data_IF_743700703724
#
_entry.id   IF_743700703724
#
_cell.length_a   1.000
_cell.length_b   1.000
_cell.length_c   1.000
_cell.angle_alpha   90.00
_cell.angle_beta   90.00
_cell.angle_gamma   90.00
#
_symmetry.space_group_name_H-M   'P 1'
#
loop_
_entity.id
_entity.type
_entity.pdbx_description
1 polymer ?
#
# COMPACT_ATOMS: atom_id res chain seq x y z
N UNK A 1 -23.14 -32.45 -1.37
CA UNK A 1 -21.95 -31.00 -1.27
C UNK A 1 -22.07 -30.38 -0.19
N UNK A 2 -21.20 -30.55 0.74
CA UNK A 2 -21.34 -29.45 1.98
C UNK A 2 -20.93 -28.28 1.74
N UNK A 3 -22.16 -27.75 2.48
CA UNK A 3 -21.93 -25.97 2.61
C UNK A 3 -20.55 -25.75 3.05
N UNK A 4 -19.73 -25.00 2.60
CA UNK A 4 -18.19 -25.11 3.36
C UNK A 4 -18.99 -23.21 4.53
N UNK A 5 -18.46 -22.95 4.91
CA UNK A 5 -18.96 -22.12 6.09
C UNK A 5 -18.00 -20.58 5.74
N UNK A 6 -19.11 -19.61 5.14
CA UNK A 6 -18.50 -18.44 4.99
C UNK A 6 -17.13 -17.90 5.80
N UNK A 7 -16.96 -18.06 6.56
CA UNK A 7 -16.04 -18.00 7.46
C UNK A 7 -14.54 -18.46 6.95
N UNK A 8 -14.74 -19.69 6.24
CA UNK A 8 -13.48 -20.23 6.38
C UNK A 8 -13.38 -20.25 4.38
N UNK A 9 -14.04 -19.33 4.18
CA UNK A 9 -13.55 -18.93 2.59
C UNK A 9 -11.90 -18.72 2.72
N UNK A 10 -10.90 -19.46 1.99
CA UNK A 10 -9.64 -18.84 1.57
C UNK A 10 -9.78 -17.54 0.82
N UNK A 11 -8.79 -16.85 0.63
CA UNK A 11 -8.56 -16.11 -0.03
C UNK A 11 -8.55 -16.33 -1.86
N UNK A 12 -8.12 -17.80 -1.81
CA UNK A 12 -7.95 -18.22 -3.49
C UNK A 12 -9.11 -18.79 -3.76
N UNK A 13 -10.48 -18.32 -2.96
CA UNK A 13 -11.47 -18.55 -3.47
C UNK A 13 -12.64 -16.76 -3.81
N UNK A 14 -11.89 -15.69 -3.58
CA UNK A 14 -12.15 -14.28 -4.31
C UNK A 14 -11.86 -14.63 -5.55
N UNK A 15 -12.72 -13.74 -6.50
CA UNK A 15 -12.31 -14.00 -7.99
C UNK A 15 -11.20 -12.57 -8.37
N UNK A 16 -11.18 -11.62 -7.33
CA UNK A 16 -10.54 -10.69 -7.52
C UNK A 16 -9.07 -11.06 -6.65
N UNK A 17 -8.37 -10.82 -7.30
CA UNK A 17 -6.49 -10.63 -6.42
C UNK A 17 -6.53 -9.22 -5.97
N UNK A 18 -6.72 -9.80 -4.78
CA UNK A 18 -6.47 -8.36 -3.95
C UNK A 18 -5.05 -7.35 -4.60
N UNK A 19 -4.93 -6.44 -4.86
CA UNK A 19 -4.25 -5.27 -5.09
C UNK A 19 -2.88 -5.09 -4.30
N UNK A 20 -1.83 -6.22 -4.59
CA UNK A 20 -0.46 -6.15 -3.84
C UNK A 20 0.37 -4.89 -3.60
N UNK A 21 0.12 -4.44 -2.34
CA UNK A 21 1.16 -3.54 -2.18
C UNK A 21 2.52 -3.20 -2.13
N UNK A 22 3.21 -2.21 -3.21
CA UNK A 22 4.44 -2.44 -3.87
C UNK A 22 4.99 -1.85 -2.44
N UNK A 23 6.18 -2.20 -1.61
CA UNK A 23 7.08 -1.96 -0.71
C UNK A 23 8.78 -0.70 -0.93
N UNK A 24 8.43 -0.24 -0.79
CA UNK A 24 10.05 0.82 -1.44
C UNK A 24 11.02 0.55 0.01
N UNK A 25 12.20 0.98 -0.01
CA UNK A 25 13.18 1.22 0.74
C UNK A 25 14.32 2.22 0.07
N UNK A 26 14.41 3.37 0.65
CA UNK A 26 15.56 3.99 0.17
C UNK A 26 16.85 3.89 1.12
N UNK A 27 17.75 3.69 1.18
CA UNK A 27 18.61 3.82 2.21
C UNK A 27 19.66 4.55 1.45
N UNK A 28 19.79 5.86 1.89
CA UNK A 28 21.19 7.27 1.81
C UNK A 28 21.80 7.19 3.25
N UNK A 29 22.09 5.78 3.63
CA UNK A 29 22.46 6.18 4.96
C UNK A 29 24.22 6.00 4.56
N UNK A 30 24.42 5.48 3.19
CA UNK A 30 25.63 5.20 2.64
C UNK A 30 25.99 6.68 2.60
N UNK A 31 25.14 7.90 2.24
CA UNK A 31 26.45 8.87 1.87
C UNK A 31 25.84 10.33 3.13
N UNK A 32 25.51 9.38 4.24
CA UNK A 32 25.13 10.29 6.01
C UNK A 32 23.67 11.23 5.75
N UNK A 33 22.95 10.41 4.98
CA UNK A 33 21.42 10.15 4.73
C UNK A 33 20.57 9.39 5.96
N UNK A 34 18.96 9.52 5.71
CA UNK A 34 18.03 8.62 6.16
C UNK A 34 17.94 7.21 5.60
N UNK A 35 17.20 6.48 6.02
CA UNK A 35 16.38 5.51 5.29
C UNK A 35 15.15 5.73 5.43
N UNK A 36 14.39 5.85 3.95
CA UNK A 36 13.04 5.79 3.66
C UNK A 36 12.50 4.35 2.97
N UNK A 37 11.26 4.65 3.60
CA UNK A 37 9.60 3.62 3.40
C UNK A 37 8.59 3.73 2.92
N UNK A 38 8.44 3.60 1.57
CA UNK A 38 7.29 4.18 1.11
C UNK A 38 6.41 2.88 0.63
N UNK A 39 5.08 3.26 0.35
CA UNK A 39 4.26 1.79 0.01
C UNK A 39 3.40 2.66 -1.36
N UNK A 40 3.07 2.29 -2.32
CA UNK A 40 1.95 2.59 -3.33
C UNK A 40 0.47 2.92 -2.99
N UNK A 41 0.21 2.54 -2.02
CA UNK A 41 -1.09 2.21 -1.67
C UNK A 41 -1.38 2.44 0.02
N UNK A 42 -2.03 3.20 0.63
CA UNK A 42 -2.56 2.62 1.80
C UNK A 42 -2.55 1.79 2.20
N UNK A 43 -2.85 1.20 3.71
CA UNK A 43 -3.68 -0.24 3.79
C UNK A 43 -4.84 0.19 3.69
N UNK A 44 -5.95 -1.14 3.60
CA UNK A 44 -7.89 -0.67 3.81
C UNK A 44 -8.05 0.17 4.66
N UNK A 45 -7.57 0.50 5.93
CA UNK A 45 -8.24 1.73 6.51
C UNK A 45 -7.73 3.14 6.46
N UNK A 46 -6.43 3.18 4.85
CA UNK A 46 -5.90 4.68 4.75
C UNK A 46 -4.70 4.86 5.52
N UNK A 47 -4.37 4.01 6.22
CA UNK A 47 -3.76 4.31 7.38
C UNK A 47 -1.98 3.79 6.71
N UNK A 48 -0.62 4.61 7.09
CA UNK A 48 0.68 3.57 6.53
C UNK A 48 0.58 2.26 6.75
N UNK A 49 1.74 1.35 5.71
CA UNK A 49 1.42 -0.01 5.78
C UNK A 49 2.33 -0.15 6.90
N UNK A 50 1.86 -0.63 7.98
CA UNK A 50 3.23 -1.60 8.80
C UNK A 50 3.56 -3.17 8.41
N UNK A 51 4.71 -3.18 8.09
CA UNK A 51 5.58 -4.60 7.32
C UNK A 51 6.59 -5.05 8.47
N UNK A 52 6.96 -6.18 8.68
CA UNK A 52 7.68 -6.40 9.54
C UNK A 52 8.38 -5.85 10.60
N UNK A 53 7.59 -4.72 11.58
CA UNK A 53 7.97 -4.18 12.35
C UNK A 53 8.19 -2.44 11.88
N UNK A 54 8.37 -2.28 10.26
CA UNK A 54 8.42 -1.12 9.73
C UNK A 54 7.22 -0.27 9.08
N UNK A 55 7.01 0.81 9.26
CA UNK A 55 6.25 1.92 8.82
C UNK A 55 6.57 2.03 7.28
N UNK A 56 5.78 2.14 5.99
CA UNK A 56 5.80 2.16 5.06
C UNK A 56 4.58 3.13 5.04
N UNK A 57 5.20 4.50 4.53
CA UNK A 57 3.83 5.95 4.23
C UNK A 57 3.73 5.58 2.91
N UNK A 58 2.53 6.02 2.64
CA UNK A 58 2.18 6.30 0.79
C UNK A 58 2.73 7.49 0.43
N UNK A 59 2.93 8.12 -0.81
CA UNK A 59 3.15 8.75 -1.37
C UNK A 59 2.36 10.01 -1.05
N UNK A 60 3.16 10.95 -0.65
CA UNK A 60 2.01 12.44 -0.16
C UNK A 60 1.95 12.91 -1.99
N UNK A 61 0.26 12.19 -2.13
CA UNK A 61 -0.03 13.06 -3.76
C UNK A 61 -0.51 14.05 -3.10
N UNK A 62 0.38 15.35 -3.46
CA UNK A 62 0.09 16.65 -3.48
C UNK A 62 -0.28 16.92 -4.49
N UNK A 63 -1.45 16.80 -5.04
CA UNK A 63 -2.01 17.33 -6.47
C UNK A 63 -2.74 18.80 -5.33
N UNK A 64 -1.78 19.52 -4.84
CA UNK A 64 -2.04 20.84 -5.12
C UNK A 64 -2.21 21.81 -6.18
N UNK A 65 -3.21 22.26 -6.57
CA UNK A 65 -3.72 22.49 -7.77
C UNK A 65 -3.17 22.35 -9.01
N UNK A 66 -4.53 21.25 -9.62
CA UNK A 66 -4.16 20.88 -10.99
C UNK A 66 -5.84 21.65 -10.85
N UNK A 67 -5.90 23.10 -11.64
CA UNK A 67 -6.86 23.59 -13.07
C UNK A 67 -6.65 22.52 -14.10
N UNK A 68 -7.38 21.88 -14.50
CA UNK A 68 -7.98 21.34 -15.83
C UNK A 68 -8.68 22.45 -16.50
N UNK A 69 -8.25 23.63 -16.91
CA UNK A 69 -8.77 24.58 -17.54
C UNK A 69 -8.65 23.99 -19.12
N UNK A 70 -9.84 23.03 -19.15
CA UNK A 70 -9.84 22.57 -20.92
C UNK A 70 -10.51 23.76 -21.85
N UNK A 71 -10.11 24.66 -22.40
CA UNK A 71 -11.10 25.37 -23.73
C UNK A 71 -11.31 24.19 -25.24
#
# INVERSE_FOLDING_TARGET
MQDIPQSTLNETTKTEQPARPDLWEFDLTAIGGERYFFCNEPNEKGEPVTWQGRQYEPYPIQAQDVEINGK
#
